data_IF_016387582053
#
_entry.id   IF_016387582053
#
_cell.length_a   1.000
_cell.length_b   1.000
_cell.length_c   1.000
_cell.angle_alpha   90.00
_cell.angle_beta   90.00
_cell.angle_gamma   90.00
#
_symmetry.space_group_name_H-M   'P 1'
#
loop_
_entity.id
_entity.type
_entity.pdbx_description
1 polymer ?
#
# COMPACT_ATOMS: atom_id res chain seq x y z
N UNK A 1 -64.82 9.16 40.70
CA UNK A 1 -63.10 9.37 40.91
C UNK A 1 -62.66 9.32 39.48
N UNK A 2 -61.65 10.45 39.45
CA UNK A 2 -61.32 10.37 37.54
C UNK A 2 -60.02 9.62 38.02
N UNK A 3 -59.99 8.84 37.30
CA UNK A 3 -58.92 7.73 37.01
C UNK A 3 -57.34 8.67 36.13
N UNK A 4 -56.62 9.29 37.03
CA UNK A 4 -55.18 9.73 36.14
C UNK A 4 -54.61 8.57 35.29
N UNK A 5 -54.50 8.71 33.79
CA UNK A 5 -53.78 7.92 33.32
C UNK A 5 -52.13 7.83 33.26
N UNK A 6 -51.53 7.14 33.78
CA UNK A 6 -50.11 7.10 33.80
C UNK A 6 -49.77 7.15 32.64
N UNK A 7 -49.18 8.62 31.92
CA UNK A 7 -47.83 8.64 31.00
C UNK A 7 -46.56 7.58 31.32
N UNK A 8 -46.79 6.56 29.94
CA UNK A 8 -45.28 5.48 30.23
C UNK A 8 -44.36 6.39 29.54
N UNK A 9 -43.59 7.07 30.11
CA UNK A 9 -42.24 7.68 29.26
C UNK A 9 -41.64 6.98 28.65
N UNK A 10 -41.73 6.27 27.82
CA UNK A 10 -40.82 5.34 26.90
C UNK A 10 -39.67 5.86 26.54
N UNK A 11 -38.57 5.96 27.43
CA UNK A 11 -37.13 6.00 27.08
C UNK A 11 -36.98 5.49 26.09
N UNK A 12 -36.37 6.18 24.75
CA UNK A 12 -35.86 5.67 23.69
C UNK A 12 -34.61 5.60 24.37
N UNK A 13 -33.43 5.35 24.37
CA UNK A 13 -32.32 4.56 24.40
C UNK A 13 -31.70 4.73 22.89
N UNK A 14 -31.02 6.10 22.44
CA UNK A 14 -30.75 6.24 21.15
C UNK A 14 -29.31 5.58 21.54
N UNK A 15 -29.19 4.15 20.91
CA UNK A 15 -28.07 3.49 20.97
C UNK A 15 -26.80 3.95 19.67
N UNK A 16 -25.96 4.95 19.90
CA UNK A 16 -24.95 5.42 18.94
C UNK A 16 -23.73 4.31 19.24
N UNK A 17 -23.91 3.60 17.67
CA UNK A 17 -23.30 3.22 17.60
C UNK A 17 -22.36 4.02 16.59
N UNK A 18 -21.13 3.82 17.15
CA UNK A 18 -19.36 4.22 17.07
C UNK A 18 -19.32 3.17 16.04
N UNK A 19 -19.44 3.43 14.58
CA UNK A 19 -19.10 3.10 13.69
C UNK A 19 -17.28 3.20 13.55
N UNK A 20 -16.48 1.92 14.36
CA UNK A 20 -15.16 2.52 13.80
C UNK A 20 -14.68 1.40 12.99
N UNK A 21 -15.17 3.07 11.97
CA UNK A 21 -14.07 2.49 10.27
C UNK A 21 -12.63 1.77 10.51
N UNK A 22 -12.74 0.39 10.31
CA UNK A 22 -11.36 0.09 10.52
C UNK A 22 -10.52 0.81 9.25
N UNK A 23 -9.33 1.47 9.70
CA UNK A 23 -8.40 1.65 8.57
C UNK A 23 -7.87 0.33 7.98
N UNK A 24 -8.12 -0.28 7.21
CA UNK A 24 -7.00 -0.93 6.47
C UNK A 24 -5.73 -0.51 5.95
N UNK A 25 -4.62 -0.96 6.90
CA UNK A 25 -3.31 -0.80 6.09
C UNK A 25 -3.40 -1.25 4.92
N UNK A 26 -2.60 -0.52 4.38
CA UNK A 26 -2.19 -0.16 2.49
C UNK A 26 -1.48 -1.55 2.43
N UNK A 27 -1.82 -2.27 1.65
CA UNK A 27 -1.42 -3.79 1.37
C UNK A 27 -0.88 -3.95 0.31
N UNK A 28 0.78 -3.59 0.29
CA UNK A 28 1.57 -3.86 -0.99
C UNK A 28 2.59 -5.41 -1.38
N UNK A 29 3.33 -5.76 -2.59
CA UNK A 29 3.23 -7.20 -2.56
C UNK A 29 4.46 -7.88 -1.29
N UNK A 30 5.01 -7.03 -0.33
CA UNK A 30 5.72 -7.64 0.63
C UNK A 30 5.13 -7.54 1.63
N UNK A 31 5.58 -8.76 2.68
CA UNK A 31 4.87 -8.23 4.09
C UNK A 31 5.46 -7.21 5.19
N UNK A 32 4.01 -6.39 5.32
CA UNK A 32 4.67 -5.20 6.06
C UNK A 32 4.80 -5.43 7.50
N UNK A 33 4.60 -6.96 7.71
CA UNK A 33 5.45 -7.44 9.33
C UNK A 33 6.57 -7.71 9.42
N UNK A 34 7.22 -7.19 8.06
CA UNK A 34 8.67 -7.61 8.01
C UNK A 34 9.07 -6.36 7.65
N UNK A 35 8.60 -5.34 7.37
CA UNK A 35 9.00 -3.98 6.63
C UNK A 35 9.82 -3.51 7.83
N UNK A 36 11.45 -2.97 7.68
CA UNK A 36 12.48 -2.63 7.91
C UNK A 36 13.22 -1.78 7.67
N UNK A 37 12.93 -0.87 6.46
CA UNK A 37 13.62 0.31 6.28
C UNK A 37 12.34 1.28 6.63
N UNK A 38 12.82 2.65 6.09
CA UNK A 38 12.03 3.74 6.55
C UNK A 38 11.07 4.14 5.05
N UNK A 39 11.34 3.60 3.63
CA UNK A 39 10.72 3.42 2.80
C UNK A 39 9.35 2.52 2.51
N UNK A 40 10.12 0.92 3.21
CA UNK A 40 9.09 -0.12 3.28
C UNK A 40 7.94 0.75 4.39
N UNK A 41 8.36 1.16 5.06
CA UNK A 41 7.35 1.45 6.28
C UNK A 41 6.28 3.05 5.86
N UNK A 42 7.05 3.46 4.65
CA UNK A 42 6.01 4.36 3.90
C UNK A 42 5.21 4.09 3.02
N UNK A 43 5.47 3.01 2.62
CA UNK A 43 4.85 2.33 1.64
C UNK A 43 3.16 1.47 2.15
N UNK A 44 3.88 1.19 3.29
CA UNK A 44 2.97 0.07 3.91
C UNK A 44 1.89 1.15 4.99
N UNK A 45 2.01 2.12 5.26
CA UNK A 45 1.18 3.35 5.37
C UNK A 45 0.32 4.13 4.73
N UNK A 46 0.90 3.88 2.91
CA UNK A 46 0.61 4.89 1.87
C UNK A 46 -0.05 3.78 0.89
N UNK A 47 -2.00 4.54 0.41
CA UNK A 47 -2.57 3.26 -0.05
C UNK A 47 -2.04 3.14 -1.71
N UNK A 48 -1.63 4.89 -1.89
CA UNK A 48 -1.52 5.13 -3.31
C UNK A 48 0.06 3.98 -3.85
N UNK A 49 1.59 4.58 -2.58
CA UNK A 49 2.56 3.47 -2.64
C UNK A 49 1.98 2.41 -2.93
N UNK A 50 1.11 1.34 -2.00
CA UNK A 50 1.17 0.21 -2.00
C UNK A 50 0.86 -0.16 -3.56
N UNK A 51 -0.34 0.76 -3.78
CA UNK A 51 -1.20 0.49 -5.61
C UNK A 51 -0.04 -0.03 -6.44
N UNK A 52 0.95 1.59 -6.47
CA UNK A 52 2.35 1.29 -7.38
C UNK A 52 2.71 0.12 -7.05
N UNK A 53 2.97 -0.41 -5.81
CA UNK A 53 3.96 -1.60 -5.24
C UNK A 53 3.41 -2.95 -6.36
N UNK A 54 2.07 -2.65 -5.81
CA UNK A 54 1.42 -4.14 -6.59
C UNK A 54 1.78 -4.20 -8.21
N UNK A 55 1.41 -2.75 -8.48
CA UNK A 55 1.28 -2.55 -10.47
C UNK A 55 2.74 -2.90 -10.96
N UNK A 56 3.70 -2.56 -9.80
CA UNK A 56 4.98 -3.56 -10.13
C UNK A 56 5.67 -4.40 -10.42
N UNK A 57 5.06 -5.18 -9.01
CA UNK A 57 5.23 -6.37 -9.23
C UNK A 57 4.72 -7.32 -10.10
N UNK A 58 3.15 -6.94 -10.22
CA UNK A 58 2.55 -7.73 -11.14
C UNK A 58 3.17 -7.77 -12.80
N UNK A 59 3.97 -6.45 -13.05
CA UNK A 59 4.45 -6.53 -14.05
C UNK A 59 5.47 -7.31 -14.39
N UNK A 60 6.45 -6.98 -13.35
CA UNK A 60 7.90 -7.16 -12.97
C UNK A 60 7.76 -9.09 -13.36
N UNK A 61 6.86 -9.70 -13.28
CA UNK A 61 6.71 -11.06 -12.83
C UNK A 61 6.22 -11.56 -14.40
N UNK A 62 5.38 -10.95 -14.93
CA UNK A 62 4.76 -10.92 -16.36
C UNK A 62 6.00 -10.87 -17.25
N UNK A 63 6.95 -10.01 -17.55
CA UNK A 63 8.39 -9.80 -18.15
C UNK A 63 9.17 -10.83 -17.74
N UNK A 64 9.45 -11.15 -16.72
CA UNK A 64 10.20 -12.12 -15.99
C UNK A 64 10.18 -13.54 -16.81
N UNK A 65 8.30 -13.91 -16.96
CA UNK A 65 8.52 -15.21 -17.50
C UNK A 65 8.00 -15.14 -19.09
N UNK A 66 8.65 -13.92 -19.69
CA UNK A 66 8.38 -13.65 -21.17
C UNK A 66 9.84 -13.76 -21.59
N UNK A 67 10.90 -14.03 -21.14
CA UNK A 67 12.14 -13.02 -21.43
C UNK A 67 13.28 -14.61 -21.21
N UNK A 68 14.57 -14.57 -22.13
CA UNK A 68 15.20 -15.75 -21.68
C UNK A 68 15.52 -15.77 -20.43
N UNK A 69 15.96 -17.21 -20.30
CA UNK A 69 16.92 -17.60 -19.30
C UNK A 69 18.15 -16.63 -18.93
N UNK A 70 18.83 -16.13 -20.01
CA UNK A 70 20.29 -14.94 -19.39
C UNK A 70 19.49 -13.71 -19.01
N UNK A 71 18.29 -13.43 -19.78
CA UNK A 71 17.54 -12.11 -19.66
C UNK A 71 17.04 -12.36 -18.23
N UNK A 72 16.34 -13.04 -17.89
CA UNK A 72 15.64 -13.52 -16.37
C UNK A 72 17.00 -13.18 -15.44
N UNK A 73 18.10 -13.72 -15.29
CA UNK A 73 19.29 -13.63 -14.48
C UNK A 73 19.56 -12.08 -14.68
N UNK A 74 19.51 -10.93 -15.28
CA UNK A 74 20.08 -9.79 -15.67
C UNK A 74 18.95 -8.94 -14.91
N UNK A 75 17.45 -9.04 -15.34
CA UNK A 75 16.19 -8.67 -15.13
C UNK A 75 16.89 -8.69 -13.39
N UNK A 76 16.59 -9.78 -12.75
CA UNK A 76 16.40 -9.93 -11.36
C UNK A 76 17.46 -9.40 -10.84
N UNK A 77 18.74 -9.42 -11.34
CA UNK A 77 19.72 -8.03 -11.05
C UNK A 77 19.21 -6.62 -11.11
N UNK A 78 18.63 -6.02 -12.06
CA UNK A 78 18.48 -4.68 -12.28
C UNK A 78 17.38 -4.54 -11.14
N UNK A 79 16.36 -5.67 -10.46
CA UNK A 79 15.72 -4.96 -9.87
C UNK A 79 15.78 -4.76 -8.57
N UNK A 80 17.11 -5.95 -8.05
CA UNK A 80 17.47 -5.84 -7.06
C UNK A 80 18.40 -4.16 -6.61
N UNK A 81 18.64 -3.75 -7.93
CA UNK A 81 19.69 -2.77 -7.86
C UNK A 81 18.74 -1.64 -7.52
N UNK A 82 17.15 -1.21 -7.95
CA UNK A 82 15.92 -0.75 -8.49
C UNK A 82 15.74 -0.31 -7.06
N UNK A 83 15.66 -1.83 -6.03
CA UNK A 83 14.72 -1.60 -4.97
C UNK A 83 15.63 -1.00 -3.88
N UNK A 84 17.10 -1.10 -3.90
CA UNK A 84 18.39 -0.15 -3.37
C UNK A 84 17.74 0.72 -3.68
N UNK A 85 18.15 1.54 -4.97
CA UNK A 85 17.84 2.85 -5.20
C UNK A 85 16.60 3.39 -4.44
N UNK A 86 15.22 2.76 -4.43
CA UNK A 86 14.60 3.47 -4.09
C UNK A 86 13.81 3.15 -2.32
N UNK A 87 14.99 2.43 -1.61
CA UNK A 87 15.55 2.56 -0.24
C UNK A 87 15.96 3.72 0.12
N UNK A 88 16.57 4.13 -0.82
CA UNK A 88 18.09 5.63 -0.71
C UNK A 88 16.98 6.52 -0.73
N UNK A 89 15.50 6.49 -1.12
CA UNK A 89 14.57 7.94 -0.95
C UNK A 89 14.71 8.54 0.15
N UNK A 90 15.21 7.47 1.43
CA UNK A 90 15.15 8.04 2.56
C UNK A 90 15.94 9.18 2.86
N UNK A 91 16.94 9.41 2.17
CA UNK A 91 18.15 10.79 1.79
C UNK A 91 17.31 12.48 1.29
N UNK A 92 16.36 11.76 0.96
CA UNK A 92 15.51 12.68 -0.05
C UNK A 92 14.13 13.54 0.62
N UNK A 93 14.59 15.25 0.50
CA UNK A 93 13.83 15.83 1.24
C UNK A 93 12.24 15.71 1.54
N UNK A 94 11.90 14.91 -0.21
CA UNK A 94 10.71 14.28 -0.40
C UNK A 94 10.82 12.97 -0.31
N UNK A 95 10.75 12.45 0.44
CA UNK A 95 10.53 10.64 0.44
C UNK A 95 9.40 10.24 -0.29
N UNK A 96 8.18 10.69 -0.08
CA UNK A 96 7.45 10.00 -0.84
C UNK A 96 7.05 10.69 -2.02
N UNK A 97 7.63 11.59 -2.52
CA UNK A 97 8.01 11.81 -4.06
C UNK A 97 8.78 11.28 -4.39
N UNK A 98 9.91 10.85 -3.68
CA UNK A 98 10.92 10.24 -4.16
C UNK A 98 10.65 8.37 -4.56
N UNK A 99 9.69 8.37 -3.77
CA UNK A 99 9.25 6.76 -3.77
C UNK A 99 8.45 6.69 -5.33
N UNK A 100 7.51 7.22 -5.25
CA UNK A 100 6.37 7.44 -5.96
C UNK A 100 7.17 7.72 -7.30
N UNK A 101 8.52 8.79 -7.39
CA UNK A 101 9.14 8.70 -8.86
C UNK A 101 9.64 7.52 -8.77
N UNK A 102 10.19 6.94 -8.18
CA UNK A 102 10.83 5.38 -8.53
C UNK A 102 10.20 4.46 -8.83
N UNK A 103 8.70 4.17 -8.49
CA UNK A 103 8.10 3.29 -8.54
C UNK A 103 7.39 3.56 -10.49
N UNK A 104 6.96 4.90 -10.44
CA UNK A 104 6.34 5.06 -11.75
C UNK A 104 7.88 5.29 -12.98
N UNK A 105 8.84 5.31 -12.53
CA UNK A 105 10.21 5.09 -13.87
C UNK A 105 10.15 4.20 -13.81
N UNK A 106 10.32 2.99 -12.90
CA UNK A 106 10.03 1.29 -13.29
C UNK A 106 9.21 1.00 -13.98
N UNK A 107 7.62 0.84 -13.73
CA UNK A 107 7.07 0.71 -14.30
C UNK A 107 7.27 0.98 -15.90
N UNK A 108 7.38 2.34 -16.44
CA UNK A 108 7.47 2.57 -17.52
C UNK A 108 8.80 2.07 -18.31
N UNK A 109 9.94 1.47 -17.60
CA UNK A 109 10.78 1.11 -18.05
C UNK A 109 10.68 -0.18 -18.18
N UNK A 110 9.42 -1.06 -17.84
CA UNK A 110 9.53 -2.49 -17.97
C UNK A 110 8.34 -2.80 -18.77
N UNK A 111 7.38 -1.56 -19.07
CA UNK A 111 6.62 -1.58 -20.05
C UNK A 111 7.32 -1.92 -21.39
N UNK A 112 8.40 -1.49 -21.66
CA UNK A 112 8.84 -1.01 -22.42
C UNK A 112 9.89 -2.48 -22.74
N UNK A 113 9.77 -3.70 -22.04
CA UNK A 113 10.35 -4.79 -22.40
C UNK A 113 9.77 -6.04 -22.75
#
# INVERSE_FOLDING_TARGET
MPRVPYLRHAAIAAALCCTVTAVSAANPSFNCAKASSSVEKLICNDAELADLDRSLSSLYSRVLENVSAADKKLLRAEQQGWVKGRDDCWKSDDMRGCVQREYRYRIDELKDR
#
